data_IF_558767852526
#
_entry.id   IF_558767852526
#
_cell.length_a   1.000
_cell.length_b   1.000
_cell.length_c   1.000
_cell.angle_alpha   90.00
_cell.angle_beta   90.00
_cell.angle_gamma   90.00
#
_symmetry.space_group_name_H-M   'P 1'
#
loop_
_entity.id
_entity.type
_entity.pdbx_description
1 polymer ?
#
# COMPACT_ATOMS: atom_id res chain seq x y z
N UNK A 1 -32.64 5.60 -20.45
CA UNK A 1 -31.81 4.87 -19.56
C UNK A 1 -30.51 5.17 -18.94
N UNK A 2 -30.37 4.32 -17.72
CA UNK A 2 -29.10 5.25 -16.75
C UNK A 2 -27.98 4.58 -16.62
N UNK A 3 -26.80 4.99 -15.90
CA UNK A 3 -25.64 4.35 -15.94
C UNK A 3 -25.80 4.33 -14.68
N UNK A 4 -24.47 3.15 -14.36
CA UNK A 4 -24.71 2.41 -12.54
C UNK A 4 -22.96 2.91 -12.41
N UNK A 5 -22.79 3.62 -11.24
CA UNK A 5 -21.77 4.11 -11.12
C UNK A 5 -21.29 3.07 -9.46
N UNK A 6 -20.25 2.70 -9.36
CA UNK A 6 -19.90 1.53 -8.39
C UNK A 6 -18.85 2.00 -8.03
N UNK A 7 -18.92 2.75 -6.54
CA UNK A 7 -17.90 3.37 -6.00
C UNK A 7 -17.12 2.80 -5.02
N UNK A 8 -16.18 2.62 -4.57
CA UNK A 8 -14.99 1.37 -3.54
C UNK A 8 -16.07 1.53 -1.90
N UNK A 9 -16.58 3.29 -1.63
CA UNK A 9 -17.08 3.49 -0.10
C UNK A 9 -18.13 4.77 -0.30
N UNK A 10 -18.65 4.21 0.33
CA UNK A 10 -20.14 5.26 0.87
C UNK A 10 -19.81 7.02 0.67
N UNK A 11 -18.67 7.78 1.25
CA UNK A 11 -18.28 8.88 0.81
C UNK A 11 -18.08 9.51 -0.33
N UNK A 12 -16.91 8.36 -0.62
CA UNK A 12 -16.51 8.59 -2.39
C UNK A 12 -18.23 8.13 -3.28
N UNK A 13 -19.10 7.67 -3.21
CA UNK A 13 -20.36 7.28 -3.71
C UNK A 13 -21.18 8.62 -3.80
N UNK A 14 -21.19 9.64 -2.59
CA UNK A 14 -22.29 10.48 -1.89
C UNK A 14 -21.37 11.60 -3.08
N UNK A 15 -20.50 12.06 -2.72
CA UNK A 15 -19.42 12.91 -3.51
C UNK A 15 -19.55 13.09 -5.34
N UNK A 16 -19.38 11.62 -5.51
CA UNK A 16 -20.24 11.41 -6.90
C UNK A 16 -21.18 11.85 -7.03
N UNK A 17 -22.10 11.38 -6.72
CA UNK A 17 -23.87 11.37 -6.43
C UNK A 17 -23.79 12.53 -6.55
N UNK A 18 -23.40 13.61 -5.50
CA UNK A 18 -23.44 14.98 -5.38
C UNK A 18 -23.23 15.97 -7.04
N UNK A 19 -21.78 14.93 -7.06
CA UNK A 19 -21.66 15.78 -8.88
C UNK A 19 -22.63 16.07 -9.53
N UNK A 20 -22.81 14.69 -9.48
CA UNK A 20 -24.11 14.13 -10.98
C UNK A 20 -25.33 14.92 -10.88
N UNK A 21 -25.51 15.74 -9.53
CA UNK A 21 -26.82 15.77 -9.57
C UNK A 21 -28.13 14.59 -9.23
N UNK A 22 -27.70 13.26 -8.57
CA UNK A 22 -28.31 12.57 -7.76
C UNK A 22 -29.12 12.83 -6.60
N UNK A 23 -30.25 13.13 -6.95
CA UNK A 23 -30.77 13.30 -5.76
C UNK A 23 -31.73 11.95 -4.43
N UNK A 24 -32.17 11.45 -5.07
CA UNK A 24 -32.97 9.90 -4.64
C UNK A 24 -31.82 9.18 -3.75
N UNK A 25 -31.65 9.84 -2.17
CA UNK A 25 -30.93 8.54 -1.62
C UNK A 25 -31.49 7.87 -0.77
N UNK A 26 -31.24 6.59 -0.63
CA UNK A 26 -31.46 5.78 0.18
C UNK A 26 -30.46 4.97 0.54
N UNK A 27 -30.22 4.18 1.65
CA UNK A 27 -28.95 3.35 2.52
C UNK A 27 -28.03 3.06 1.73
N UNK A 28 -28.14 2.16 0.79
CA UNK A 28 -27.42 1.48 0.08
C UNK A 28 -26.96 2.23 -1.51
N UNK A 29 -27.97 3.35 -1.47
CA UNK A 29 -27.22 4.22 -3.48
C UNK A 29 -28.02 5.15 -3.49
N UNK A 30 -27.84 5.96 -4.53
CA UNK A 30 -28.47 7.56 -4.48
C UNK A 30 -28.61 7.31 -5.77
N UNK A 31 -29.85 7.62 -6.12
CA UNK A 31 -30.67 8.14 -7.60
C UNK A 31 -30.78 9.32 -8.47
N UNK A 32 -30.09 9.59 -9.38
CA UNK A 32 -30.46 10.60 -10.18
C UNK A 32 -31.56 9.88 -11.53
N UNK A 33 -31.38 11.23 -12.31
CA UNK A 33 -32.08 11.14 -13.99
C UNK A 33 -31.58 10.43 -14.71
N UNK A 34 -29.73 10.65 -15.35
CA UNK A 34 -29.24 9.77 -16.05
C UNK A 34 -28.09 8.57 -14.76
N UNK A 35 -28.16 8.59 -13.89
CA UNK A 35 -27.10 7.92 -13.07
C UNK A 35 -28.19 7.47 -11.35
N UNK A 36 -27.42 6.13 -11.56
CA UNK A 36 -27.76 5.22 -10.16
C UNK A 36 -25.89 5.27 -9.61
N UNK A 37 -25.74 6.05 -8.55
CA UNK A 37 -24.10 5.62 -7.59
C UNK A 37 -24.73 4.72 -6.62
N UNK A 38 -23.76 3.42 -6.32
CA UNK A 38 -24.05 2.69 -5.47
C UNK A 38 -22.36 2.76 -4.86
N UNK A 39 -21.65 1.99 -3.98
CA UNK A 39 -20.87 1.20 -3.75
C UNK A 39 -20.82 0.03 -2.77
N UNK A 40 -19.36 -0.23 -2.54
CA UNK A 40 -18.97 -1.11 -1.55
C UNK A 40 -18.36 -0.86 -0.44
N UNK A 41 -18.39 -1.57 0.71
CA UNK A 41 -17.61 -1.54 2.21
C UNK A 41 -16.63 -1.56 1.93
N UNK A 42 -15.49 -1.83 0.86
CA UNK A 42 -14.27 -2.53 0.82
C UNK A 42 -15.01 -3.93 0.23
N UNK A 43 -14.26 -4.87 0.52
CA UNK A 43 -14.56 -5.90 -0.62
C UNK A 43 -15.86 -6.62 -0.02
N UNK A 44 -16.97 -6.66 -0.99
CA UNK A 44 -17.84 -7.34 -0.96
C UNK A 44 -18.17 -9.32 -1.33
N UNK A 45 -17.20 -9.73 -1.87
CA UNK A 45 -16.89 -10.57 -2.58
C UNK A 45 -14.90 -10.73 -2.32
N UNK A 46 -15.16 -12.43 -1.86
CA UNK A 46 -13.47 -12.80 -1.90
C UNK A 46 -13.29 -13.95 -2.35
N UNK A 47 -12.03 -14.32 -2.73
CA UNK A 47 -11.82 -15.93 -2.79
C UNK A 47 -12.35 -16.74 -1.65
N UNK A 48 -12.85 -17.98 -1.89
CA UNK A 48 -13.83 -18.74 -1.08
C UNK A 48 -12.42 -19.47 0.05
N UNK A 49 -13.16 -20.07 0.81
CA UNK A 49 -12.84 -20.23 1.97
C UNK A 49 -12.09 -21.76 1.59
N UNK A 50 -11.50 -23.00 2.50
CA UNK A 50 -10.95 -23.96 2.43
C UNK A 50 -11.35 -25.07 1.83
N UNK A 51 -13.04 -24.84 2.69
CA UNK A 51 -13.51 -26.19 2.75
C UNK A 51 -14.61 -26.23 1.54
N UNK A 52 -14.78 -24.79 1.14
CA UNK A 52 -15.56 -24.72 -0.68
C UNK A 52 -14.78 -25.30 -1.45
N UNK A 53 -13.76 -26.16 -1.48
CA UNK A 53 -13.04 -26.78 -2.30
C UNK A 53 -13.15 -28.20 -2.06
N UNK A 54 -13.46 -28.65 -0.70
CA UNK A 54 -13.36 -30.22 -0.14
C UNK A 54 -13.50 -30.10 0.75
N UNK A 55 -14.33 -31.21 1.68
CA UNK A 55 -14.19 -31.43 2.84
C UNK A 55 -13.08 -32.02 3.44
N UNK A 56 -12.09 -32.37 2.86
CA UNK A 56 -10.93 -32.74 3.41
C UNK A 56 -10.12 -31.30 3.98
N UNK A 57 -10.51 -30.20 3.64
CA UNK A 57 -9.48 -29.08 3.96
C UNK A 57 -10.87 -28.56 5.39
N UNK A 58 -11.60 -29.05 5.52
CA UNK A 58 -12.45 -28.81 6.92
C UNK A 58 -11.40 -28.56 8.24
N UNK A 59 -11.28 -29.94 7.75
CA UNK A 59 -9.85 -29.93 9.26
C UNK A 59 -8.96 -29.50 9.15
N UNK A 60 -7.85 -28.67 10.18
CA UNK A 60 -6.54 -28.63 9.72
C UNK A 60 -5.70 -30.24 10.01
N UNK A 61 -5.04 -30.53 8.77
CA UNK A 61 -3.99 -31.78 8.95
C UNK A 61 -3.05 -31.21 7.73
N UNK A 62 -1.58 -31.95 7.69
CA UNK A 62 -0.76 -31.80 7.40
C UNK A 62 -0.66 -32.43 6.12
N UNK A 63 -1.20 -33.72 6.38
CA UNK A 63 -1.29 -34.61 4.75
C UNK A 63 -2.11 -33.86 3.80
N UNK A 64 -3.20 -32.91 3.68
CA UNK A 64 -4.14 -33.10 2.93
C UNK A 64 -3.47 -31.37 2.10
N UNK A 65 -2.10 -31.10 2.51
CA UNK A 65 -0.96 -29.80 2.41
C UNK A 65 0.01 -30.33 1.44
N UNK A 66 -0.13 -29.59 0.75
CA UNK A 66 -0.22 -28.38 -0.04
C UNK A 66 -1.32 -28.28 -0.53
N UNK A 67 -2.29 -27.49 -0.36
CA UNK A 67 -3.77 -26.83 -1.12
C UNK A 67 -4.09 -26.35 -2.46
N UNK A 68 -3.78 -26.91 -3.69
CA UNK A 68 -3.94 -26.31 -4.59
C UNK A 68 -4.93 -26.49 -5.57
N UNK A 69 -5.70 -25.56 -5.38
CA UNK A 69 -7.47 -25.61 -5.87
C UNK A 69 -6.99 -25.57 -7.20
N UNK A 70 -7.28 -26.13 -8.46
CA UNK A 70 -7.28 -26.08 -9.85
C UNK A 70 -8.50 -25.37 -10.74
N UNK A 71 -9.44 -24.82 -9.58
CA UNK A 71 -10.32 -23.87 -10.38
C UNK A 71 -10.63 -23.31 -8.92
N UNK A 72 -10.32 -21.66 -9.03
CA UNK A 72 -10.79 -20.23 -8.00
C UNK A 72 -12.23 -20.20 -8.02
N UNK A 73 -13.00 -20.12 -6.78
CA UNK A 73 -14.07 -20.04 -6.66
C UNK A 73 -14.43 -18.93 -5.93
N UNK A 74 -15.17 -17.91 -5.89
CA UNK A 74 -15.60 -16.71 -5.12
C UNK A 74 -16.42 -17.06 -4.54
N UNK A 75 -16.35 -16.19 -3.10
CA UNK A 75 -17.59 -15.89 -2.22
C UNK A 75 -18.11 -14.49 -1.91
N UNK A 76 -19.42 -14.32 -1.53
CA UNK A 76 -20.02 -13.58 -1.26
C UNK A 76 -19.85 -13.24 0.22
N UNK A 77 -19.15 -12.09 0.84
CA UNK A 77 -18.76 -11.86 2.40
C UNK A 77 -20.20 -12.02 3.26
N UNK A 78 -20.37 -12.81 4.26
CA UNK A 78 -21.81 -12.65 4.49
C UNK A 78 -21.60 -11.28 6.06
N UNK A 79 -20.67 -10.39 5.97
CA UNK A 79 -20.99 -9.11 7.11
C UNK A 79 -21.44 -8.41 5.61
N UNK A 80 -21.24 -8.06 4.37
CA UNK A 80 -21.58 -7.26 3.38
C UNK A 80 -22.54 -8.14 2.30
N UNK A 81 -23.25 -8.92 2.46
CA UNK A 81 -24.35 -9.69 1.53
C UNK A 81 -25.86 -8.78 1.44
N UNK A 82 -25.97 -8.11 2.37
CA UNK A 82 -27.17 -7.07 2.47
C UNK A 82 -26.31 -6.19 1.12
N UNK A 83 -25.64 -5.25 1.18
CA UNK A 83 -24.84 -4.62 0.23
C UNK A 83 -24.52 -5.16 -1.20
N UNK A 84 -24.19 -6.34 -0.86
CA UNK A 84 -23.89 -7.24 -2.36
C UNK A 84 -24.81 -7.48 -2.91
N UNK A 85 -26.41 -7.72 -2.49
CA UNK A 85 -27.84 -8.18 -2.87
C UNK A 85 -28.26 -6.73 -3.56
N UNK A 86 -28.03 -5.48 -2.75
CA UNK A 86 -28.62 -4.12 -3.31
C UNK A 86 -27.60 -3.74 -4.61
N UNK A 87 -26.50 -3.67 -4.93
CA UNK A 87 -25.92 -3.96 -6.33
C UNK A 87 -26.20 -4.75 -7.13
N UNK A 88 -26.30 -6.02 -7.07
CA UNK A 88 -26.57 -7.37 -8.07
C UNK A 88 -27.89 -6.41 -8.52
N UNK A 89 -28.63 -6.71 -7.64
CA UNK A 89 -30.69 -6.00 -8.35
C UNK A 89 -30.08 -4.77 -9.37
N UNK A 90 -29.41 -3.80 -8.74
CA UNK A 90 -29.47 -2.89 -9.86
C UNK A 90 -28.34 -2.85 -10.90
N UNK A 91 -27.75 -4.03 -10.53
CA UNK A 91 -26.80 -3.59 -11.88
C UNK A 91 -27.56 -4.74 -13.13
N UNK A 92 -29.31 -5.70 -12.21
CA UNK A 92 -30.07 -6.42 -13.04
C UNK A 92 -31.82 -5.31 -13.53
N UNK A 93 -31.19 -4.45 -13.51
CA UNK A 93 -32.44 -3.47 -13.67
C UNK A 93 -31.93 -3.04 -15.31
N UNK A 94 -33.38 -3.35 -15.90
CA UNK A 94 -33.24 -3.21 -17.10
C UNK A 94 -33.38 -1.76 -17.71
N UNK A 95 -33.49 -1.00 -16.74
CA UNK A 95 -33.07 0.66 -17.32
C UNK A 95 -31.56 1.16 -17.28
N UNK A 96 -30.78 0.47 -16.68
CA UNK A 96 -29.18 0.81 -16.42
C UNK A 96 -28.63 0.22 -18.11
N UNK A 97 -28.31 0.74 -18.80
CA UNK A 97 -27.17 0.86 -19.71
C UNK A 97 -26.21 0.11 -19.97
N UNK A 98 -25.26 0.36 -18.72
CA UNK A 98 -23.49 0.62 -18.21
C UNK A 98 -23.50 0.84 -17.13
N UNK A 99 -22.07 0.41 -17.00
CA UNK A 99 -21.86 -0.13 -15.38
C UNK A 99 -20.15 1.04 -15.24
N UNK A 100 -20.05 2.21 -14.48
CA UNK A 100 -19.01 2.75 -14.47
C UNK A 100 -18.24 1.88 -13.08
N UNK A 101 -16.83 2.02 -13.42
CA UNK A 101 -16.13 1.24 -12.43
C UNK A 101 -16.10 2.59 -11.66
N UNK A 102 -16.29 3.04 -10.14
CA UNK A 102 -15.62 4.65 -9.63
C UNK A 102 -14.91 4.00 -8.48
N UNK A 103 -14.13 2.90 -8.20
CA UNK A 103 -13.04 2.35 -6.73
C UNK A 103 -12.22 3.01 -7.62
N UNK A 104 -11.24 2.83 -5.99
CA UNK A 104 -9.79 3.56 -5.87
C UNK A 104 -8.63 3.14 -7.35
N UNK A 105 -8.59 4.11 -7.81
CA UNK A 105 -7.03 4.34 -8.97
C UNK A 105 -6.14 3.09 -9.08
N UNK A 106 -6.37 1.75 -9.01
CA UNK A 106 -5.44 1.06 -8.63
C UNK A 106 -5.96 -0.36 -8.73
N UNK A 107 -4.82 -1.50 -8.21
CA UNK A 107 -4.77 -2.52 -8.90
C UNK A 107 -6.14 -2.88 -7.93
N UNK A 108 -6.17 -3.21 -6.75
CA UNK A 108 -7.69 -3.44 -5.40
C UNK A 108 -8.69 -3.14 -5.94
N UNK A 109 -8.95 -2.03 -6.21
CA UNK A 109 -10.29 -1.03 -6.96
C UNK A 109 -10.38 -2.03 -8.10
N UNK A 110 -9.53 -2.31 -8.88
CA UNK A 110 -10.18 -2.80 -10.00
C UNK A 110 -10.49 -4.40 -9.52
N UNK A 111 -9.76 -5.01 -8.45
CA UNK A 111 -10.13 -6.41 -7.53
C UNK A 111 -11.56 -6.24 -7.83
N UNK A 112 -11.89 -5.61 -6.50
CA UNK A 112 -12.78 -5.61 -6.03
C UNK A 112 -14.00 -5.30 -6.64
N UNK A 113 -14.06 -4.40 -7.71
CA UNK A 113 -14.89 -3.71 -8.81
C UNK A 113 -15.38 -4.77 -9.71
N UNK A 114 -14.74 -6.14 -10.57
CA UNK A 114 -14.88 -6.90 -11.37
C UNK A 114 -15.39 -7.94 -10.38
N UNK A 115 -14.60 -8.48 -9.61
CA UNK A 115 -15.61 -9.99 -8.52
C UNK A 115 -16.69 -9.43 -8.47
N UNK A 116 -17.27 -8.09 -7.79
CA UNK A 116 -18.95 -7.91 -7.71
C UNK A 116 -19.22 -8.51 -9.09
N UNK A 117 -19.16 -7.75 -10.58
CA UNK A 117 -19.60 -7.46 -10.88
C UNK A 117 -19.49 -9.39 -12.03
N UNK A 118 -18.29 -10.06 -11.77
CA UNK A 118 -18.32 -11.34 -11.90
C UNK A 118 -19.55 -12.54 -10.80
N UNK A 119 -19.38 -11.65 -9.90
CA UNK A 119 -20.21 -12.86 -8.84
C UNK A 119 -21.82 -12.42 -8.84
N UNK A 120 -22.25 -10.68 -9.91
CA UNK A 120 -23.37 -10.83 -9.73
C UNK A 120 -24.11 -11.40 -11.34
N UNK A 121 -22.90 -11.30 -11.93
CA UNK A 121 -23.85 -11.63 -13.31
C UNK A 121 -23.67 -10.91 -14.74
N UNK A 122 -22.97 -9.96 -14.04
CA UNK A 122 -23.08 -8.45 -15.23
C UNK A 122 -22.69 -9.07 -16.93
N UNK A 123 -23.30 -8.34 -17.31
CA UNK A 123 -23.69 -8.41 -18.70
C UNK A 123 -23.36 -7.20 -19.79
N UNK A 124 -23.27 -6.23 -18.68
CA UNK A 124 -23.26 -4.66 -19.20
C UNK A 124 -22.52 -3.98 -19.77
N UNK A 125 -21.74 -3.34 -20.73
CA UNK A 125 -20.30 -2.63 -21.04
C UNK A 125 -20.04 -1.98 -20.03
N UNK A 126 -18.80 -2.38 -19.55
CA UNK A 126 -18.17 -1.69 -18.49
C UNK A 126 -17.37 -0.32 -18.72
N UNK A 127 -17.31 0.82 -18.16
CA UNK A 127 -16.03 1.86 -18.00
C UNK A 127 -15.70 2.22 -17.00
N UNK A 128 -14.80 2.68 -17.39
CA UNK A 128 -13.52 2.73 -15.88
C UNK A 128 -13.49 4.25 -15.82
N UNK A 129 -13.81 4.94 -14.74
CA UNK A 129 -13.54 6.08 -14.27
C UNK A 129 -12.16 6.03 -13.36
N UNK A 130 -11.07 6.56 -13.69
CA UNK A 130 -9.92 6.92 -13.23
C UNK A 130 -9.27 8.32 -13.02
N UNK A 131 -9.54 8.33 -11.44
CA UNK A 131 -9.41 9.76 -10.70
C UNK A 131 -8.51 9.13 -9.41
N UNK A 132 -7.92 10.40 -9.00
CA UNK A 132 -6.34 9.63 -7.60
C UNK A 132 -7.30 11.05 -6.81
N UNK A 133 -8.39 12.29 -7.04
CA UNK A 133 -8.76 12.79 -5.99
C UNK A 133 -10.13 13.04 -6.21
N UNK A 134 -11.30 13.41 -5.05
CA UNK A 134 -12.14 12.87 -5.27
C UNK A 134 -12.83 14.59 -5.24
N UNK A 135 -12.53 15.74 -5.63
CA UNK A 135 -12.79 17.01 -6.01
C UNK A 135 -13.76 17.30 -6.84
N UNK A 136 -14.98 17.86 -6.82
CA UNK A 136 -15.67 18.29 -8.13
C UNK A 136 -15.46 18.58 -9.46
N UNK A 137 -14.20 19.36 -9.57
CA UNK A 137 -13.74 19.37 -10.82
C UNK A 137 -12.88 17.53 -11.17
N UNK A 138 -12.34 16.75 -10.42
CA UNK A 138 -11.43 15.64 -11.00
C UNK A 138 -12.77 14.69 -11.24
N UNK A 139 -14.11 14.62 -10.48
CA UNK A 139 -14.79 14.17 -11.05
C UNK A 139 -15.38 14.46 -11.97
N UNK A 140 -16.07 15.73 -12.41
CA UNK A 140 -16.20 16.29 -13.68
C UNK A 140 -15.61 15.92 -15.27
N UNK A 141 -14.40 16.24 -15.06
CA UNK A 141 -12.97 15.61 -15.99
C UNK A 141 -13.24 14.75 -15.90
N UNK A 142 -13.07 13.39 -14.90
CA UNK A 142 -13.06 11.73 -14.99
C UNK A 142 -14.30 11.23 -16.23
N UNK A 143 -14.98 11.63 -15.47
CA UNK A 143 -16.43 11.24 -16.37
C UNK A 143 -16.32 11.78 -17.62
N UNK A 144 -15.93 13.13 -18.06
CA UNK A 144 -15.64 13.34 -18.90
C UNK A 144 -14.73 12.13 -20.22
N UNK A 145 -13.66 11.88 -20.07
CA UNK A 145 -12.49 11.03 -19.99
C UNK A 145 -12.50 9.35 -19.46
N UNK A 146 -13.96 8.89 -19.55
CA UNK A 146 -14.31 7.35 -18.96
C UNK A 146 -12.98 6.53 -20.05
N UNK A 147 -12.97 5.51 -19.47
CA UNK A 147 -12.05 4.90 -20.43
C UNK A 147 -12.86 2.97 -20.26
N UNK A 148 -13.25 2.50 -21.80
CA UNK A 148 -13.42 0.79 -21.63
C UNK A 148 -12.59 -0.10 -20.69
N UNK A 149 -13.54 -0.51 -20.15
CA UNK A 149 -12.91 -1.34 -19.04
C UNK A 149 -12.23 -2.68 -19.27
N UNK A 150 -12.31 -2.61 -20.91
CA UNK A 150 -10.75 -3.82 -21.02
C UNK A 150 -9.88 -3.23 -21.79
N UNK A 151 -9.53 -1.85 -21.31
CA UNK A 151 -8.14 -1.33 -20.94
C UNK A 151 -7.27 -1.79 -19.89
N UNK A 152 -8.36 -2.42 -18.86
CA UNK A 152 -7.87 -2.80 -17.30
C UNK A 152 -8.00 -3.81 -17.10
N UNK A 153 -7.93 -4.86 -18.31
CA UNK A 153 -8.32 -6.47 -17.68
C UNK A 153 -6.68 -6.99 -17.69
N UNK A 154 -5.74 -6.59 -17.80
CA UNK A 154 -4.14 -7.17 -17.56
C UNK A 154 -4.28 -6.21 -15.98
N UNK A 155 -4.92 -5.62 -15.71
CA UNK A 155 -4.18 -4.71 -14.83
C UNK A 155 -5.50 -5.67 -13.37
N UNK A 156 -6.34 -6.17 -13.73
CA UNK A 156 -7.22 -6.87 -12.93
C UNK A 156 -6.84 -8.46 -13.19
N UNK A 157 -6.17 -9.12 -14.23
CA UNK A 157 -5.59 -10.49 -14.01
C UNK A 157 -4.13 -9.98 -13.44
N UNK A 158 -3.44 -9.19 -13.17
CA UNK A 158 -2.37 -8.90 -12.14
C UNK A 158 -2.59 -9.11 -10.91
N UNK A 159 -4.08 -7.85 -10.41
CA UNK A 159 -4.22 -8.44 -8.92
C UNK A 159 -5.03 -9.54 -8.63
N UNK A 160 -5.78 -9.91 -9.50
CA UNK A 160 -6.19 -11.42 -9.49
C UNK A 160 -5.16 -12.56 -9.11
N UNK A 161 -4.07 -12.44 -9.79
CA UNK A 161 -2.65 -13.57 -9.58
C UNK A 161 -2.16 -13.21 -7.87
N UNK A 162 -1.61 -12.14 -7.84
CA UNK A 162 -1.22 -11.59 -6.78
C UNK A 162 -2.62 -12.41 -5.38
N UNK A 163 -3.78 -12.04 -5.79
CA UNK A 163 -4.92 -12.28 -4.43
C UNK A 163 -4.85 -14.07 -4.24
N UNK A 164 -4.48 -14.65 -5.54
CA UNK A 164 -4.37 -15.84 -5.60
C UNK A 164 -3.22 -16.61 -4.70
N UNK A 165 -2.31 -15.89 -5.25
CA UNK A 165 -0.59 -16.03 -4.25
C UNK A 165 -0.91 -16.17 -2.79
N UNK A 166 -1.41 -14.96 -2.61
CA UNK A 166 -1.42 -14.18 -1.33
C UNK A 166 -2.60 -15.74 -0.49
N UNK A 167 -3.55 -15.55 -0.77
CA UNK A 167 -4.38 -17.40 -0.59
C UNK A 167 -3.64 -18.36 -0.36
N UNK A 168 -2.89 -18.60 -1.42
CA UNK A 168 -2.16 -19.43 -1.57
C UNK A 168 -0.85 -19.35 -0.13
N UNK A 169 -0.51 -19.20 -0.49
CA UNK A 169 0.99 -18.81 0.64
C UNK A 169 0.54 -18.64 1.87
N UNK A 170 -0.73 -17.65 2.37
CA UNK A 170 -1.54 -17.53 3.38
C UNK A 170 -2.09 -18.51 4.25
N UNK A 171 -2.77 -20.03 3.56
CA UNK A 171 -3.58 -20.38 4.02
C UNK A 171 -2.79 -21.69 4.21
N UNK A 172 -1.62 -22.24 2.90
CA UNK A 172 -1.23 -23.08 3.26
C UNK A 172 0.37 -23.00 4.29
N UNK A 173 0.77 -21.97 4.28
CA UNK A 173 1.80 -21.63 5.30
C UNK A 173 1.29 -21.70 6.76
N UNK A 174 0.57 -20.93 7.36
CA UNK A 174 -0.49 -20.94 8.32
C UNK A 174 -1.03 -22.50 8.93
N UNK A 175 -1.37 -23.32 8.11
CA UNK A 175 -1.91 -24.19 8.64
C UNK A 175 -1.22 -25.17 8.56
N UNK A 176 0.07 -25.41 8.11
CA UNK A 176 1.61 -26.11 8.18
C UNK A 176 2.26 -25.95 9.28
N UNK A 177 2.44 -24.51 9.69
CA UNK A 177 2.98 -24.00 10.99
C UNK A 177 1.93 -24.17 11.84
N UNK A 178 0.88 -24.30 12.13
CA UNK A 178 -0.20 -24.68 13.41
C UNK A 178 -0.32 -25.73 13.60
N UNK A 179 -0.32 -26.32 12.31
CA UNK A 179 -0.22 -28.22 12.54
C UNK A 179 0.97 -28.99 13.18
N UNK A 180 1.98 -28.34 12.74
CA UNK A 180 3.88 -28.42 12.81
C UNK A 180 3.59 -28.10 14.26
N UNK A 181 3.52 -27.19 14.98
CA UNK A 181 3.92 -26.67 16.41
C UNK A 181 2.91 -26.54 17.05
N UNK A 182 1.60 -27.08 16.50
CA UNK A 182 0.34 -27.23 17.57
C UNK A 182 0.05 -26.31 18.52
N UNK A 183 0.29 -24.63 17.77
CA UNK A 183 0.39 -23.03 18.30
C UNK A 183 -0.53 -22.47 17.53
N UNK A 184 -1.44 -21.35 17.66
CA UNK A 184 -2.13 -20.76 16.61
C UNK A 184 -1.35 -19.67 16.25
N UNK A 185 -0.68 -20.06 15.24
CA UNK A 185 -0.02 -19.36 13.94
C UNK A 185 0.00 -18.55 12.85
N UNK A 186 0.54 -18.00 12.57
CA UNK A 186 -0.27 -16.97 10.98
C UNK A 186 1.19 -16.85 9.67
N UNK A 187 0.68 -16.65 8.58
CA UNK A 187 1.81 -16.82 7.52
C UNK A 187 1.11 -16.05 6.74
N UNK A 188 2.15 -14.98 6.27
CA UNK A 188 1.59 -14.14 5.20
C UNK A 188 2.50 -13.46 4.36
N UNK A 189 2.36 -13.54 2.95
CA UNK A 189 3.32 -12.34 2.53
C UNK A 189 3.80 -11.30 2.91
N UNK A 190 2.93 -10.36 3.64
CA UNK A 190 3.72 -9.06 4.54
C UNK A 190 3.88 -9.02 5.42
N UNK A 191 3.01 -9.91 6.30
CA UNK A 191 3.34 -10.26 7.79
C UNK A 191 4.43 -10.66 8.29
N UNK A 192 5.03 -12.13 7.36
CA UNK A 192 6.06 -12.09 7.87
C UNK A 192 7.30 -11.75 7.44
N UNK A 193 7.70 -11.53 6.28
CA UNK A 193 8.66 -10.82 6.14
C UNK A 193 8.61 -9.22 7.08
N UNK A 194 7.90 -8.71 7.72
CA UNK A 194 8.02 -7.78 8.29
C UNK A 194 7.93 -7.76 9.59
N UNK A 195 7.70 -9.14 9.91
CA UNK A 195 8.07 -9.52 11.53
C UNK A 195 9.53 -10.06 11.53
N UNK A 196 10.23 -10.80 10.23
CA UNK A 196 11.38 -10.90 10.20
C UNK A 196 12.50 -10.05 10.28
N UNK A 197 11.90 -8.84 9.12
CA UNK A 197 13.17 -7.95 9.71
C UNK A 197 12.86 -6.92 10.87
N UNK A 198 11.61 -6.87 11.49
CA UNK A 198 12.02 -6.59 12.64
C UNK A 198 12.78 -7.22 14.02
N UNK A 199 12.56 -8.72 13.27
CA UNK A 199 13.61 -9.32 14.61
C UNK A 199 15.09 -9.60 14.04
N UNK A 200 15.46 -9.32 12.96
CA UNK A 200 16.72 -9.13 12.27
C UNK A 200 17.35 -7.97 13.23
N UNK A 201 16.31 -6.92 13.28
CA UNK A 201 17.22 -5.60 13.80
C UNK A 201 17.55 -5.55 15.31
N UNK A 202 16.34 -6.49 15.91
CA UNK A 202 16.46 -5.94 17.54
C UNK A 202 17.74 -7.69 17.83
N UNK A 203 17.96 -8.27 16.66
CA UNK A 203 19.40 -9.31 16.66
C UNK A 203 20.80 -8.09 16.53
N UNK A 204 20.70 -7.60 15.77
CA UNK A 204 21.74 -6.89 15.05
C UNK A 204 22.07 -5.45 16.43
N UNK A 205 21.07 -5.33 17.20
CA UNK A 205 20.72 -4.47 18.03
C UNK A 205 21.68 -5.01 19.48
N UNK A 206 20.73 -5.89 19.86
CA UNK A 206 21.21 -7.36 20.70
C UNK A 206 22.69 -7.73 20.78
N UNK A 207 23.05 -7.75 19.24
CA UNK A 207 24.73 -8.21 19.48
C UNK A 207 25.55 -7.38 18.73
N UNK A 208 24.98 -5.60 18.87
CA UNK A 208 26.36 -4.50 18.67
C UNK A 208 26.84 -4.20 19.71
N UNK A 209 28.42 -4.64 19.40
CA UNK A 209 29.62 -4.62 20.20
C UNK A 209 30.20 -2.70 19.65
N UNK A 210 30.21 -2.37 20.05
CA UNK A 210 30.67 -0.54 20.32
C UNK A 210 32.26 -0.80 19.66
N UNK A 211 32.46 -0.30 18.72
CA UNK A 211 33.84 -0.51 18.14
C UNK A 211 33.87 1.42 18.22
N UNK A 212 35.41 1.39 18.88
CA UNK A 212 35.95 2.77 18.81
C UNK A 212 36.81 2.83 17.92
N UNK A 213 36.47 4.24 16.92
CA UNK A 213 37.42 4.93 15.91
C UNK A 213 37.85 6.01 16.20
N UNK A 214 38.82 6.36 15.70
CA UNK A 214 39.69 7.93 15.78
C UNK A 214 39.67 8.68 14.78
N UNK A 215 39.94 9.75 14.68
CA UNK A 215 39.87 10.87 13.17
C UNK A 215 40.65 11.70 13.57
N UNK A 216 41.53 12.68 12.61
CA UNK A 216 41.61 13.89 13.28
C UNK A 216 41.11 14.88 12.62
N UNK A 217 41.33 15.88 13.58
CA UNK A 217 40.68 17.22 12.77
C UNK A 217 41.87 18.77 13.28
N UNK A 218 42.59 19.31 12.24
CA UNK A 218 43.25 20.13 12.03
C UNK A 218 42.66 21.62 11.94
N UNK A 219 42.88 22.29 13.28
CA UNK A 219 42.79 23.81 13.17
C UNK A 219 43.46 24.83 12.38
N UNK A 220 43.83 25.73 11.24
CA UNK A 220 44.76 26.50 10.95
C UNK A 220 44.07 27.69 10.55
N UNK A 221 44.81 28.79 10.47
CA UNK A 221 44.33 29.93 9.83
C UNK A 221 43.02 30.00 9.61
N UNK A 222 42.19 29.93 10.79
CA UNK A 222 40.73 29.83 10.87
C UNK A 222 39.76 28.99 10.42
N UNK A 223 40.17 27.84 9.95
CA UNK A 223 39.65 27.14 8.88
C UNK A 223 40.17 25.80 9.65
N UNK A 224 39.03 24.25 9.38
CA UNK A 224 38.79 23.43 9.83
C UNK A 224 38.80 22.10 8.92
N UNK A 225 40.45 21.41 9.09
CA UNK A 225 40.33 20.42 8.04
C UNK A 225 40.16 19.18 8.67
N UNK A 226 39.91 17.96 7.90
CA UNK A 226 39.63 16.68 8.45
C UNK A 226 39.87 15.65 7.91
N UNK A 227 40.92 15.00 8.28
CA UNK A 227 41.27 13.74 7.77
C UNK A 227 40.48 12.66 7.01
N UNK A 228 41.22 12.93 6.21
CA UNK A 228 40.38 11.28 5.16
C UNK A 228 41.58 10.38 4.37
N UNK A 229 41.41 9.32 4.48
CA UNK A 229 42.17 8.59 3.41
C UNK A 229 41.87 8.35 1.90
N UNK A 230 42.18 7.71 1.64
CA UNK A 230 42.60 7.99 0.19
C UNK A 230 41.25 7.40 -0.70
N UNK A 231 39.98 6.58 0.10
CA UNK A 231 38.99 6.37 -0.06
C UNK A 231 37.88 7.36 0.50
N UNK A 232 37.83 8.79 0.83
CA UNK A 232 37.25 9.64 1.63
C UNK A 232 37.01 8.69 2.97
N UNK A 233 37.49 7.89 3.80
CA UNK A 233 37.15 7.48 5.20
C UNK A 233 37.80 8.06 6.21
N UNK A 234 37.02 8.85 6.95
CA UNK A 234 37.84 9.46 8.22
C UNK A 234 37.80 8.90 9.59
N UNK A 235 37.74 7.33 9.14
CA UNK A 235 37.61 6.91 10.50
C UNK A 235 39.14 5.99 10.53
N UNK A 236 39.65 6.15 11.87
CA UNK A 236 40.74 4.89 11.68
C UNK A 236 40.44 4.04 12.64
N UNK A 237 40.23 2.85 12.78
CA UNK A 237 39.65 1.38 13.46
C UNK A 237 41.42 1.41 14.52
N UNK A 238 42.27 1.45 13.78
CA UNK A 238 43.44 1.13 15.06
C UNK A 238 44.36 2.13 15.00
N UNK A 239 44.43 1.85 17.17
CA UNK A 239 44.62 3.17 17.61
C UNK A 239 46.30 3.32 17.73
N UNK A 240 46.85 2.24 17.35
CA UNK A 240 48.50 2.29 17.69
C UNK A 240 48.69 3.37 16.19
N UNK A 241 48.11 3.23 14.90
CA UNK A 241 48.37 3.85 13.77
C UNK A 241 47.66 5.21 14.20
N UNK A 242 46.50 5.78 14.72
CA UNK A 242 45.85 6.68 14.47
C UNK A 242 47.00 7.47 15.03
N UNK A 243 47.56 6.65 16.89
CA UNK A 243 48.80 7.86 17.31
C UNK A 243 49.95 8.26 16.78
N UNK A 244 50.25 7.14 15.65
CA UNK A 244 51.81 7.56 14.53
C UNK A 244 51.22 8.52 13.64
N UNK A 245 50.08 8.80 13.27
CA UNK A 245 49.67 9.22 12.39
C UNK A 245 49.33 11.19 12.98
N UNK A 246 49.20 10.82 14.15
CA UNK A 246 48.72 12.28 15.28
C UNK A 246 50.37 12.49 15.21
N UNK A 247 51.38 11.98 15.87
CA UNK A 247 52.74 12.55 15.77
C UNK A 247 53.60 13.14 14.28
N UNK A 248 53.02 12.31 13.38
CA UNK A 248 53.40 12.92 11.80
C UNK A 248 52.92 14.07 11.35
N UNK A 249 51.59 14.32 11.63
CA UNK A 249 51.07 15.21 11.40
C UNK A 249 51.34 16.74 12.23
N UNK A 250 51.79 16.54 13.72
CA UNK A 250 52.66 17.73 14.64
C UNK A 250 53.85 17.93 13.84
N UNK A 251 53.54 19.59 13.91
CA UNK A 251 54.83 20.65 13.76
C UNK A 251 54.97 20.62 12.27
N UNK A 252 54.13 20.02 11.49
CA UNK A 252 54.40 20.47 9.85
C UNK A 252 53.39 21.46 9.59
N UNK A 253 53.79 22.06 8.10
CA UNK A 253 52.87 22.93 7.78
C UNK A 253 51.84 22.05 6.54
N UNK A 254 50.50 22.77 6.38
CA UNK A 254 49.75 22.18 5.69
C UNK A 254 49.69 23.19 4.17
N UNK A 255 50.13 22.38 3.18
CA UNK A 255 49.78 22.21 1.93
C UNK A 255 48.19 22.40 1.69
N UNK A 256 48.18 23.32 0.74
CA UNK A 256 46.93 23.41 0.00
C UNK A 256 47.41 23.30 -1.21
N UNK A 257 47.06 21.29 -1.63
CA UNK A 257 46.96 21.11 -3.01
C UNK A 257 46.18 21.06 -4.30
N UNK A 258 44.84 21.47 -3.80
CA UNK A 258 43.45 21.31 -4.55
C UNK A 258 42.75 22.49 -3.51
N UNK A 259 41.71 23.42 -4.47
CA UNK A 259 40.77 24.35 -4.04
C UNK A 259 39.50 23.51 -5.16
N UNK A 260 38.10 23.37 -5.03
CA UNK A 260 37.52 23.15 -5.63
C UNK A 260 36.03 24.04 -5.41
N UNK A 261 35.56 24.99 -6.03
CA UNK A 261 34.28 25.46 -5.87
C UNK A 261 33.09 24.98 -6.68
N UNK A 262 32.52 24.70 -5.97
CA UNK A 262 31.24 23.97 -6.82
C UNK A 262 29.79 24.76 -6.53
N UNK A 263 29.00 25.32 -7.41
CA UNK A 263 27.96 25.64 -7.23
C UNK A 263 26.86 24.69 -6.88
N UNK A 264 26.45 24.58 -5.62
CA UNK A 264 25.22 23.75 -5.48
C UNK A 264 23.75 24.28 -4.78
N UNK A 265 22.77 24.25 -5.66
CA UNK A 265 21.81 24.39 -5.73
C UNK A 265 20.74 23.77 -5.18
N UNK A 266 20.47 24.06 -3.59
CA UNK A 266 19.38 23.58 -3.14
C UNK A 266 17.85 23.93 -3.62
N UNK A 267 17.28 22.99 -3.67
CA UNK A 267 15.57 23.07 -4.28
C UNK A 267 14.87 23.14 -2.68
N UNK A 268 14.05 23.74 -3.01
CA UNK A 268 12.80 23.19 -1.72
C UNK A 268 12.27 22.22 -1.17
N UNK A 269 12.53 21.44 -0.15
CA UNK A 269 11.72 20.06 0.22
C UNK A 269 10.09 19.90 -0.75
N UNK A 270 9.86 19.22 -0.96
CA UNK A 270 8.65 18.41 -1.91
C UNK A 270 7.57 18.79 -0.42
N UNK A 271 6.45 19.09 -0.85
CA UNK A 271 5.17 18.61 0.03
C UNK A 271 5.08 17.68 0.40
N UNK A 272 4.31 17.70 1.96
CA UNK A 272 4.72 16.64 2.52
C UNK A 272 3.30 15.34 1.82
N UNK A 273 3.75 14.26 1.04
CA UNK A 273 2.74 13.24 1.29
C UNK A 273 2.41 12.22 2.69
N UNK A 274 1.14 11.99 3.14
CA UNK A 274 0.93 11.32 4.27
C UNK A 274 2.14 10.48 5.01
N UNK A 275 2.68 9.45 3.98
CA UNK A 275 3.80 8.46 4.57
C UNK A 275 5.42 9.58 4.92
N UNK A 276 5.45 10.38 4.69
CA UNK A 276 6.52 11.12 4.68
C UNK A 276 6.41 12.52 6.03
N UNK A 277 4.63 13.13 6.03
CA UNK A 277 4.50 13.68 7.36
C UNK A 277 4.77 12.55 8.18
N UNK A 278 3.58 11.78 8.12
CA UNK A 278 4.20 10.29 9.67
C UNK A 278 5.45 10.34 9.60
N UNK A 279 6.30 9.80 9.16
CA UNK A 279 7.65 9.50 8.99
C UNK A 279 8.65 10.47 10.12
N UNK A 280 8.28 12.26 9.35
CA UNK A 280 8.78 13.52 10.26
C UNK A 280 8.21 13.58 11.43
N UNK A 281 6.95 13.49 12.09
CA UNK A 281 6.24 13.51 12.92
C UNK A 281 6.44 12.61 14.33
N UNK A 282 6.79 11.19 13.86
CA UNK A 282 7.50 10.11 14.47
C UNK A 282 9.15 10.59 15.15
N UNK A 283 10.01 10.97 14.13
CA UNK A 283 10.97 11.54 14.56
C UNK A 283 10.92 12.64 15.31
N UNK A 284 10.27 13.93 15.12
CA UNK A 284 10.33 14.78 15.89
C UNK A 284 9.47 14.94 17.28
N UNK A 285 8.04 14.45 17.54
CA UNK A 285 7.58 14.53 18.44
C UNK A 285 7.22 12.91 18.98
N UNK A 286 7.60 12.20 18.81
CA UNK A 286 7.06 10.95 18.71
C UNK A 286 5.71 10.24 18.37
N UNK A 287 5.21 10.79 17.34
CA UNK A 287 3.76 10.63 16.83
C UNK A 287 3.26 9.65 16.35
N UNK A 288 2.42 8.38 16.75
CA UNK A 288 2.38 7.43 16.18
C UNK A 288 1.70 7.78 14.70
N UNK A 289 1.96 6.99 13.75
CA UNK A 289 0.63 7.18 12.19
C UNK A 289 -0.55 7.61 12.17
N UNK A 290 -1.26 6.74 12.92
CA UNK A 290 -2.61 7.16 13.89
C UNK A 290 -2.52 8.55 14.43
N UNK A 291 -2.37 9.00 15.44
CA UNK A 291 -2.21 10.30 15.71
C UNK A 291 -2.03 11.12 14.51
N UNK A 292 -1.15 10.90 13.80
CA UNK A 292 -0.53 12.28 12.55
C UNK A 292 -1.53 11.95 11.55
N UNK A 293 -2.31 11.09 11.38
CA UNK A 293 -3.38 11.34 10.83
C UNK A 293 -4.71 11.90 10.86
N UNK A 294 -5.08 11.42 12.20
CA UNK A 294 -5.94 12.14 13.06
C UNK A 294 -6.07 13.89 13.04
N UNK A 295 -4.51 14.30 13.55
CA UNK A 295 -4.58 15.89 13.53
C UNK A 295 -4.71 16.10 11.96
N UNK A 296 -3.93 15.95 10.77
CA UNK A 296 -4.04 16.01 9.47
C UNK A 296 -6.03 16.15 9.32
N UNK A 297 -6.21 15.17 9.33
CA UNK A 297 -7.60 15.06 9.08
C UNK A 297 -8.44 16.31 9.65
N UNK A 298 -8.07 17.12 11.32
CA UNK A 298 -8.82 18.10 11.40
C UNK A 298 -8.40 19.47 10.82
N UNK A 299 -7.16 19.96 10.74
CA UNK A 299 -7.00 20.51 9.81
C UNK A 299 -6.67 20.76 8.21
N UNK A 300 -7.96 19.83 7.21
CA UNK A 300 -7.99 19.79 5.99
C UNK A 300 -10.10 19.84 5.93
#
# INVERSE_FOLDING_TARGET
MKRLVLAEKPSVGRDIARVLGCKKETHSYIEGNDHIVTWALGHLVSLADPEQYGKEYKEWNMDVLPMMPKHWKLTVLKKTSKQFQTVKKLLLRNDIKDVIIATDAGREGELVARWILQMSGNKKPIYRLWISSVTDKAIKDGFAHLKPGKEYDDLFRAARSRAEADWLVGINATRALTCKYNAQLSCGRVQTPTLAMIMNREQEIKSFKPQKYYGYKIFATGMKFTWENQKGNQRISDKKWAEELGKKLRGHDLVITEVSKKEKKNYAPELYDLTTLQKEASKRYGFSPKQTLKIGRAHV
#
